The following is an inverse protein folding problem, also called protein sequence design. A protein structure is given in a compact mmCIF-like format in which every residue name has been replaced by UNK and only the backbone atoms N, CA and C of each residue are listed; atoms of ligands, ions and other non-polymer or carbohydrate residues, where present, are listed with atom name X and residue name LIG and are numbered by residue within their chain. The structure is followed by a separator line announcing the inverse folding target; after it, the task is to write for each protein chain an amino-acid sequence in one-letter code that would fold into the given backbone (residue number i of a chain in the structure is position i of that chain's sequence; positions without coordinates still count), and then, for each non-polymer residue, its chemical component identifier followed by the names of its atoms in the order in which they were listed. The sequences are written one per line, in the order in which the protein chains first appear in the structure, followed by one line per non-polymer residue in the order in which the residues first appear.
data_IF_445550502047
#
_entry.id   IF_445550502047
#
_cell.length_a   1.000
_cell.length_b   1.000
_cell.length_c   1.000
_cell.angle_alpha   90.00
_cell.angle_beta   90.00
_cell.angle_gamma   90.00
#
_symmetry.space_group_name_H-M   'P 1'
#
loop_
_entity.id
_entity.type
_entity.pdbx_description
1 polymer ?
#
# COMPACT_ATOMS: atom_id res chain seq x y z
N UNK A 1 12.40 6.13 -32.92
CA UNK A 1 13.23 4.77 -32.86
C UNK A 1 13.58 5.12 -31.54
N UNK A 2 12.95 5.36 -30.40
CA UNK A 2 13.31 5.55 -28.77
C UNK A 2 14.09 4.01 -28.25
N UNK A 3 15.63 4.27 -28.43
CA UNK A 3 16.43 2.91 -28.02
C UNK A 3 15.81 2.30 -26.77
N UNK A 4 15.27 1.57 -26.71
CA UNK A 4 14.74 0.33 -25.74
C UNK A 4 16.42 -0.50 -24.93
N UNK A 5 17.20 1.05 -24.26
CA UNK A 5 18.33 0.34 -23.62
C UNK A 5 17.65 0.46 -21.99
N UNK A 6 16.82 -0.50 -22.33
CA UNK A 6 16.28 -0.89 -21.03
C UNK A 6 17.57 -2.46 -20.60
N UNK A 7 17.95 -2.02 -19.47
CA UNK A 7 19.34 -2.53 -18.94
C UNK A 7 19.06 -4.19 -18.96
N UNK A 8 19.63 -4.98 -19.33
CA UNK A 8 19.68 -6.35 -19.24
C UNK A 8 19.99 -7.00 -17.80
N UNK A 9 19.32 -6.82 -17.25
CA UNK A 9 19.22 -6.97 -15.96
C UNK A 9 19.66 -8.23 -15.37
N UNK A 10 20.22 -9.00 -16.13
CA UNK A 10 20.32 -10.88 -15.66
C UNK A 10 21.49 -10.28 -14.58
N UNK A 11 21.58 -11.18 -13.31
CA UNK A 11 22.52 -11.49 -12.80
C UNK A 11 23.00 -10.13 -11.58
N UNK A 12 21.37 -9.71 -11.09
CA UNK A 12 21.69 -8.71 -9.74
C UNK A 12 21.55 -8.94 -8.83
N UNK A 13 21.91 -8.86 -7.89
CA UNK A 13 21.51 -8.97 -6.21
C UNK A 13 20.98 -7.64 -5.94
N UNK A 14 19.51 -7.44 -5.85
CA UNK A 14 18.76 -6.49 -5.64
C UNK A 14 18.11 -6.38 -4.22
N UNK A 15 18.29 -5.40 -3.54
CA UNK A 15 17.40 -5.41 -1.99
C UNK A 15 16.55 -4.52 -1.82
N UNK A 16 15.00 -5.10 -2.00
CA UNK A 16 13.92 -4.64 -1.51
C UNK A 16 13.54 -4.23 -0.23
N UNK A 17 13.33 -2.74 0.01
CA UNK A 17 13.10 -2.78 1.41
C UNK A 17 11.42 -2.31 1.90
N UNK A 18 10.56 -3.15 2.57
CA UNK A 18 9.67 -3.12 3.09
C UNK A 18 8.56 -4.79 2.55
N UNK A 19 8.40 -5.34 3.59
CA UNK A 19 7.63 -6.52 3.47
C UNK A 19 6.37 -6.07 3.14
N UNK A 20 5.45 -4.86 3.03
CA UNK A 20 4.02 -5.14 2.63
C UNK A 20 3.70 -5.74 0.92
N UNK A 21 2.65 -5.08 0.87
CA UNK A 21 1.98 -5.85 -0.77
C UNK A 21 3.26 -5.14 -2.20
N UNK A 22 3.31 -3.87 -1.65
CA UNK A 22 4.06 -3.38 -2.51
C UNK A 22 5.64 -4.10 -2.52
N UNK A 23 6.15 -4.29 -1.73
CA UNK A 23 7.57 -4.58 -1.88
C UNK A 23 7.44 -6.33 -1.94
N UNK A 24 6.42 -7.56 -1.24
CA UNK A 24 6.14 -8.56 -1.54
C UNK A 24 6.01 -9.11 -3.17
N UNK A 25 5.19 -8.31 -3.89
CA UNK A 25 5.14 -8.45 -5.28
C UNK A 25 6.25 -7.70 -6.01
N UNK A 26 7.03 -6.81 -5.71
CA UNK A 26 8.29 -6.50 -6.11
C UNK A 26 9.05 -7.73 -6.55
N UNK A 27 9.83 -7.89 -5.08
CA UNK A 27 10.33 -8.83 -5.29
C UNK A 27 10.21 -10.18 -5.73
N UNK A 28 8.56 -11.07 -5.92
CA UNK A 28 8.38 -11.56 -6.47
C UNK A 28 8.40 -11.45 -7.69
N UNK A 29 8.11 -10.39 -8.32
CA UNK A 29 8.21 -9.84 -10.29
C UNK A 29 9.69 -10.33 -10.53
N UNK A 30 10.63 -9.73 -9.65
CA UNK A 30 12.30 -9.82 -9.59
C UNK A 30 12.52 -10.69 -9.87
N UNK A 31 11.97 -12.12 -9.38
CA UNK A 31 12.19 -13.38 -9.26
C UNK A 31 11.82 -14.29 -10.22
N UNK A 32 10.70 -13.96 -10.65
CA UNK A 32 9.81 -14.21 -11.80
C UNK A 32 10.36 -14.47 -13.24
N UNK A 33 10.77 -12.73 -13.22
CA UNK A 33 10.94 -12.28 -14.50
C UNK A 33 12.24 -11.99 -14.51
N UNK A 34 13.15 -11.72 -13.77
CA UNK A 34 14.34 -11.25 -14.17
C UNK A 34 15.96 -12.08 -14.02
N UNK A 35 16.23 -12.80 -15.08
CA UNK A 35 16.81 -14.34 -14.96
C UNK A 35 17.95 -14.41 -14.11
N UNK A 36 18.55 -15.19 -13.07
CA UNK A 36 19.30 -14.91 -12.30
C UNK A 36 19.55 -13.98 -11.20
N UNK A 37 18.52 -13.64 -11.54
CA UNK A 37 18.43 -12.18 -10.09
C UNK A 37 18.51 -12.70 -9.10
N UNK A 38 19.11 -12.46 -7.68
CA UNK A 38 18.78 -12.70 -6.50
C UNK A 38 17.90 -12.04 -6.00
N UNK A 39 17.22 -11.78 -4.81
CA UNK A 39 16.76 -10.88 -3.88
C UNK A 39 16.54 -11.04 -2.75
N UNK A 40 17.23 -10.06 -2.37
CA UNK A 40 17.35 -9.22 -0.47
C UNK A 40 15.77 -8.76 -0.17
N UNK A 41 14.45 -9.05 0.76
CA UNK A 41 13.90 -8.50 0.90
C UNK A 41 14.22 -8.14 2.63
N UNK A 42 13.94 -6.70 2.68
CA UNK A 42 14.27 -6.02 4.17
C UNK A 42 13.24 -5.75 4.77
N UNK A 43 12.68 -5.94 5.94
CA UNK A 43 11.35 -6.38 6.88
C UNK A 43 11.25 -5.45 8.20
N UNK A 44 11.22 -4.14 8.61
CA UNK A 44 11.40 -3.90 9.88
C UNK A 44 10.64 -4.80 10.95
N UNK A 45 9.14 -5.43 10.70
CA UNK A 45 8.42 -5.97 11.92
C UNK A 45 8.61 -7.39 11.71
N UNK A 46 8.74 -8.22 12.49
CA UNK A 46 8.44 -9.87 12.66
C UNK A 46 8.33 -10.44 11.62
N UNK A 47 7.47 -10.11 11.23
CA UNK A 47 6.64 -11.09 9.54
C UNK A 47 6.01 -9.77 8.77
N UNK A 48 5.90 -10.92 7.41
CA UNK A 48 5.72 -9.79 6.64
C UNK A 48 4.38 -9.10 6.08
N UNK A 49 4.04 -7.91 5.97
CA UNK A 49 2.67 -7.55 6.03
C UNK A 49 1.65 -6.64 7.19
N UNK A 50 2.77 -7.13 8.28
CA UNK A 50 2.23 -6.43 9.16
C UNK A 50 2.02 -4.62 9.39
N UNK A 51 2.50 -4.41 8.51
CA UNK A 51 2.39 -2.84 8.16
C UNK A 51 0.53 -1.96 7.56
N UNK A 52 0.45 -1.45 7.18
CA UNK A 52 -1.09 -0.97 6.41
C UNK A 52 -1.34 -2.17 5.49
N UNK A 53 -1.06 -2.96 4.82
CA UNK A 53 -1.25 -4.17 4.05
C UNK A 53 -1.97 -5.86 5.16
N UNK A 54 -2.14 -5.48 6.50
CA UNK A 54 -2.54 -5.69 7.61
C UNK A 54 -3.74 -5.21 7.76
N UNK A 55 -3.61 -3.69 7.79
CA UNK A 55 -4.94 -3.12 8.14
C UNK A 55 -5.53 -2.22 7.18
N UNK A 56 -6.43 -2.56 5.83
CA UNK A 56 -6.89 -2.24 5.15
C UNK A 56 -8.41 -2.60 4.93
N UNK A 57 -9.51 -2.01 4.18
CA UNK A 57 -10.61 -2.35 3.58
C UNK A 57 -10.66 -3.36 2.71
N UNK A 58 -9.56 -4.54 2.71
CA UNK A 58 -10.01 -5.57 1.81
C UNK A 58 -10.10 -5.62 0.11
N UNK A 59 -10.61 -4.01 -0.15
CA UNK A 59 -11.10 -3.52 -1.54
C UNK A 59 -9.96 -4.16 -2.43
N UNK A 60 -10.97 -4.59 -3.75
CA UNK A 60 -10.23 -4.69 -4.92
C UNK A 60 -11.47 -3.87 -6.12
N UNK A 61 -11.30 -2.90 -5.80
CA UNK A 61 -12.43 -2.23 -6.54
C UNK A 61 -12.18 -0.32 -7.66
N UNK A 62 -11.59 -1.19 -8.90
CA UNK A 62 -11.64 -0.28 -9.67
C UNK A 62 -12.21 0.91 -9.67
N UNK A 63 -13.89 0.33 -9.69
CA UNK A 63 -14.76 1.39 -9.66
C UNK A 63 -15.24 2.45 -8.71
N UNK A 64 -13.91 2.23 -7.75
CA UNK A 64 -13.22 3.34 -7.13
C UNK A 64 -12.51 4.39 -6.59
N UNK A 65 -11.81 4.29 -7.73
CA UNK A 65 -10.28 4.58 -8.01
C UNK A 65 -10.07 6.25 -7.93
N UNK A 66 -11.43 7.15 -7.50
CA UNK A 66 -11.29 8.06 -7.14
C UNK A 66 -10.46 9.24 -6.52
N UNK A 67 -9.29 9.75 -6.81
CA UNK A 67 -8.27 10.24 -6.11
C UNK A 67 -8.66 10.99 -4.98
N UNK A 68 -8.26 10.79 -4.05
CA UNK A 68 -8.29 12.17 -3.09
C UNK A 68 -7.80 12.95 -3.28
N UNK A 69 -6.93 13.45 -4.07
CA UNK A 69 -6.67 15.19 -5.30
C UNK A 69 -7.41 15.09 -6.29
N UNK A 70 -8.39 14.29 -5.98
CA UNK A 70 -9.63 15.35 -7.45
C UNK A 70 -9.70 16.53 -6.89
N UNK A 71 -10.99 17.66 -8.04
CA UNK A 71 -11.07 18.56 -7.73
C UNK A 71 -12.37 18.35 -5.93
N UNK A 72 -12.72 16.81 -5.96
CA UNK A 72 -13.68 17.45 -4.71
C UNK A 72 -12.86 17.37 -3.52
N UNK A 73 -11.05 17.64 -3.45
CA UNK A 73 -11.24 18.32 -1.82
C UNK A 73 -11.93 19.63 -1.84
N UNK A 74 -11.47 20.24 -2.72
CA UNK A 74 -11.86 21.82 -3.07
C UNK A 74 -13.07 21.79 -3.96
N UNK A 75 -14.22 21.31 -3.87
CA UNK A 75 -14.78 21.75 -5.08
C UNK A 75 -15.36 22.86 -5.77
N UNK A 76 -14.20 23.58 -6.47
CA UNK A 76 -14.30 25.05 -6.80
C UNK A 76 -16.00 25.27 -7.67
N UNK A 77 -16.40 24.46 -8.07
CA UNK A 77 -17.76 24.49 -8.64
C UNK A 77 -18.57 24.64 -7.45
N UNK A 78 -18.69 23.82 -6.64
CA UNK A 78 -19.76 23.93 -5.29
C UNK A 78 -18.96 23.29 -3.77
N UNK A 79 -18.16 24.79 -3.33
CA UNK A 79 -17.82 24.66 -2.45
C UNK A 79 -18.54 23.96 -1.17
N UNK A 80 -19.58 23.74 -1.10
CA UNK A 80 -20.62 23.03 -0.07
C UNK A 80 -19.71 21.47 -0.20
N UNK A 81 -19.92 21.37 -1.12
CA UNK A 81 -19.66 20.21 -1.47
C UNK A 81 -18.66 19.35 -1.32
N UNK A 82 -17.01 20.21 -1.16
CA UNK A 82 -15.97 20.28 -0.80
C UNK A 82 -15.41 19.25 0.15
N UNK A 83 -14.84 18.14 0.49
CA UNK A 83 -14.33 17.88 1.56
C UNK A 83 -13.52 18.52 3.03
N UNK A 84 -12.87 19.60 2.18
CA UNK A 84 -12.12 20.50 2.95
C UNK A 84 -12.84 21.36 4.05
N UNK A 85 -14.14 22.13 2.96
CA UNK A 85 -15.09 23.17 3.64
C UNK A 85 -15.84 22.08 4.66
N UNK A 86 -16.54 20.63 4.21
CA UNK A 86 -16.95 19.94 4.85
C UNK A 86 -16.46 20.11 6.11
N UNK A 87 -15.05 19.35 6.52
CA UNK A 87 -14.12 18.72 7.83
C UNK A 87 -14.19 20.34 8.29
N UNK A 88 -14.17 21.24 7.65
CA UNK A 88 -14.29 22.24 8.55
C UNK A 88 -15.55 22.94 9.24
N UNK A 89 -16.19 23.06 8.62
CA UNK A 89 -17.83 23.83 8.45
C UNK A 89 -18.98 22.94 8.81
N UNK A 90 -18.86 21.54 8.34
CA UNK A 90 -20.01 20.44 8.26
C UNK A 90 -19.55 19.29 8.87
N UNK A 91 -18.53 18.74 10.23
CA UNK A 91 -17.44 18.18 10.03
C UNK A 91 -18.32 16.61 10.42
N UNK A 92 -19.73 16.27 10.90
CA UNK A 92 -20.82 15.52 10.26
C UNK A 92 -20.96 14.82 9.38
N UNK A 93 -20.48 15.65 7.76
CA UNK A 93 -20.85 15.40 6.56
C UNK A 93 -19.65 15.10 6.03
N UNK A 94 -18.27 15.23 6.59
CA UNK A 94 -16.90 15.00 6.32
C UNK A 94 -16.39 14.09 6.56
N UNK A 95 -16.21 13.07 4.97
CA UNK A 95 -15.25 11.63 5.05
C UNK A 95 -13.86 11.71 6.05
N UNK A 96 -13.20 12.70 6.49
CA UNK A 96 -12.09 13.05 6.95
C UNK A 96 -12.46 14.28 8.12
N UNK A 97 -12.03 13.86 8.58
CA UNK A 97 -11.96 14.98 10.58
C UNK A 97 -10.45 15.65 10.22
N UNK A 98 -10.83 16.87 10.20
CA UNK A 98 -9.43 18.09 10.13
C UNK A 98 -9.53 18.65 11.82
N UNK A 99 -8.46 18.75 12.14
CA UNK A 99 -8.15 19.09 13.29
C UNK A 99 -7.57 20.83 12.99
N UNK A 100 -8.34 22.28 13.18
CA UNK A 100 -7.46 23.02 13.41
C UNK A 100 -6.44 23.12 13.43
N UNK A 101 -5.60 23.15 14.66
CA UNK A 101 -4.40 22.93 14.70
C UNK A 101 -2.93 21.67 14.09
N UNK A 102 -4.07 21.40 12.82
CA UNK A 102 -2.95 20.71 11.91
C UNK A 102 -2.95 22.04 10.45
N UNK A 103 -3.42 23.00 10.93
CA UNK A 103 -3.03 24.32 9.49
C UNK A 103 -1.52 24.91 9.96
N UNK A 104 -1.21 24.68 11.47
CA UNK A 104 0.47 24.55 11.46
C UNK A 104 1.37 24.27 11.44
N UNK A 105 1.12 23.07 10.90
CA UNK A 105 1.97 21.61 10.71
C UNK A 105 2.60 22.33 8.86
N UNK A 106 3.72 22.72 9.07
CA UNK A 106 5.18 22.65 7.69
C UNK A 106 4.72 21.78 7.18
N UNK A 107 4.64 20.60 7.35
CA UNK A 107 4.80 19.64 6.47
C UNK A 107 3.19 19.10 5.69
N UNK A 108 2.06 19.44 6.55
CA UNK A 108 1.18 19.23 5.55
C UNK A 108 0.73 20.31 4.87
N UNK A 109 1.19 21.58 5.33
CA UNK A 109 0.97 22.88 4.09
C UNK A 109 1.70 22.74 3.32
N UNK A 110 3.21 22.04 2.81
CA UNK A 110 4.00 22.04 1.56
C UNK A 110 3.46 20.43 1.34
N UNK A 111 3.00 19.81 1.89
CA UNK A 111 2.55 18.72 1.33
C UNK A 111 0.91 19.37 0.39
N UNK A 112 0.82 20.14 0.74
CA UNK A 112 -0.96 20.65 0.33
C UNK A 112 -0.21 21.46 -0.89
N UNK A 113 0.52 22.38 -0.98
CA UNK A 113 1.27 22.74 -2.04
C UNK A 113 1.94 22.98 -3.01
N UNK A 114 2.40 21.04 -2.40
CA UNK A 114 2.99 20.25 -3.52
C UNK A 114 1.81 19.90 -4.59
N UNK A 115 0.93 19.92 -3.65
CA UNK A 115 -0.77 18.67 -4.10
C UNK A 115 -1.35 19.64 -5.23
N UNK A 116 -2.24 20.47 -4.64
CA UNK A 116 -2.87 21.56 -5.30
C UNK A 116 -2.18 21.98 -6.67
N UNK A 117 -3.22 21.52 -7.84
CA UNK A 117 -2.58 21.52 -9.46
C UNK A 117 -1.95 20.61 -9.75
N UNK A 118 -1.36 19.04 -9.21
CA UNK A 118 -1.71 18.25 -9.58
C UNK A 118 -2.56 17.08 -9.21
N UNK A 119 -3.91 17.68 -9.43
CA UNK A 119 -5.33 17.10 -9.78
C UNK A 119 -5.20 15.94 -10.73
N UNK A 120 -4.09 14.63 -11.05
CA UNK A 120 -4.61 14.01 -12.32
C UNK A 120 -5.71 13.21 -12.15
N UNK A 121 -6.09 13.18 -13.53
CA UNK A 121 -7.43 12.65 -13.78
C UNK A 121 -7.70 11.04 -13.37
N UNK A 122 -8.44 10.51 -13.06
CA UNK A 122 -9.08 9.23 -12.36
C UNK A 122 -8.50 8.20 -13.18
N UNK A 123 -8.93 8.21 -14.63
CA UNK A 123 -8.44 7.45 -15.44
C UNK A 123 -7.21 6.71 -15.66
N UNK A 124 -6.01 7.08 -15.52
CA UNK A 124 -5.28 6.49 -15.61
C UNK A 124 -4.96 5.16 -14.22
N UNK A 125 -5.43 5.98 -13.28
CA UNK A 125 -5.22 5.29 -12.21
C UNK A 125 -6.32 3.95 -12.16
N UNK A 126 -7.55 3.95 -12.54
CA UNK A 126 -8.57 3.18 -12.84
C UNK A 126 -7.42 1.99 -13.85
N UNK A 127 -7.13 2.55 -15.19
CA UNK A 127 -6.39 2.18 -16.17
C UNK A 127 -5.27 0.74 -15.76
N UNK A 128 -4.53 1.28 -14.57
CA UNK A 128 -3.33 0.90 -14.20
C UNK A 128 -4.14 -0.30 -13.04
N UNK A 129 -4.88 -0.09 -12.61
CA UNK A 129 -5.70 -1.23 -11.32
C UNK A 129 -6.35 -2.15 -12.21
N UNK A 130 -6.79 -1.89 -13.37
CA UNK A 130 -7.48 -2.91 -14.77
C UNK A 130 -6.97 -3.72 -15.36
N UNK A 131 -5.47 -3.14 -15.54
CA UNK A 131 -4.30 -3.86 -15.81
C UNK A 131 -3.33 -4.72 -14.47
N UNK A 132 -3.33 -4.22 -13.68
CA UNK A 132 -2.95 -4.87 -12.38
C UNK A 132 -3.92 -6.25 -11.86
N UNK A 133 -4.68 -6.08 -11.94
CA UNK A 133 -5.84 -7.21 -11.75
C UNK A 133 -5.73 -8.22 -12.91
N UNK A 134 -5.78 -7.57 -14.07
CA UNK A 134 -5.73 -8.68 -15.46
C UNK A 134 -4.44 -9.65 -15.04
N UNK A 135 -3.44 -9.04 -14.73
CA UNK A 135 -2.02 -9.98 -14.08
C UNK A 135 -1.83 -11.02 -13.61
N UNK A 136 -3.31 -10.69 -12.60
CA UNK A 136 -3.83 -11.79 -11.61
C UNK A 136 -4.70 -13.05 -12.05
N UNK A 137 -5.47 -12.58 -12.74
CA UNK A 137 -6.33 -13.17 -13.74
C UNK A 137 -6.16 -14.60 -14.46
N UNK A 138 -5.88 -15.48 -14.19
CA UNK A 138 -5.65 -17.18 -14.51
C UNK A 138 -3.93 -17.51 -14.46
N UNK A 139 -3.33 -16.71 -14.27
CA UNK A 139 -2.05 -17.35 -13.46
C UNK A 139 -2.58 -18.25 -13.02
N UNK A 140 -2.52 -19.70 -12.73
CA UNK A 140 -1.89 -20.73 -11.31
C UNK A 140 -1.41 -20.46 -9.94
N UNK A 141 -0.41 -19.97 -10.01
CA UNK A 141 0.24 -19.32 -9.33
C UNK A 141 -0.50 -18.55 -8.01
N UNK A 142 -1.36 -17.91 -8.65
CA UNK A 142 -2.00 -17.02 -7.67
C UNK A 142 -3.67 -17.24 -7.18
N UNK A 143 -4.04 -18.26 -8.46
CA UNK A 143 -5.58 -19.09 -8.14
C UNK A 143 -5.31 -19.72 -6.79
N UNK A 144 -4.06 -20.21 -6.77
CA UNK A 144 -3.86 -21.36 -5.18
C UNK A 144 -3.87 -20.26 -3.93
N UNK A 145 -3.34 -19.07 -4.25
CA UNK A 145 -3.31 -18.52 -2.98
C UNK A 145 -4.73 -18.00 -2.54
N UNK A 146 -5.22 -18.91 -1.38
CA UNK A 146 -6.04 -18.47 -0.49
C UNK A 146 -6.08 -16.99 0.29
N UNK A 147 -6.67 -16.28 -0.11
CA UNK A 147 -6.56 -14.67 0.08
C UNK A 147 -7.85 -14.29 0.30
N UNK A 148 -8.72 -15.06 0.32
CA UNK A 148 -10.14 -15.01 0.28
C UNK A 148 -10.52 -13.92 -0.91
N UNK A 149 -10.41 -14.92 -1.97
CA UNK A 149 -10.18 -13.57 -3.21
C UNK A 149 -12.15 -13.77 -4.23
N UNK A 150 -12.63 -12.82 -4.18
CA UNK A 150 -13.97 -13.15 -4.86
C UNK A 150 -15.13 -12.47 -3.66
N UNK A 151 -14.73 -12.35 -2.22
CA UNK A 151 -16.09 -12.20 -1.07
C UNK A 151 -16.83 -11.37 -1.59
N UNK A 152 -16.60 -10.48 -2.38
CA UNK A 152 -17.98 -9.43 -2.94
C UNK A 152 -18.09 -9.94 -4.14
N UNK A 153 -19.41 -9.80 -4.64
CA UNK A 153 -19.22 -10.24 -6.03
C UNK A 153 -20.04 -8.58 -6.28
N UNK A 154 -18.84 -7.74 -6.58
CA UNK A 154 -18.87 -6.45 -7.25
C UNK A 154 -19.43 -5.46 -5.77
N UNK A 155 -19.27 -3.91 -5.74
CA UNK A 155 -19.26 -3.03 -5.55
C UNK A 155 -20.87 -2.28 -5.60
N UNK A 156 -21.75 -2.12 -4.57
CA UNK A 156 -22.70 -1.53 -4.65
C UNK A 156 -22.84 0.16 -4.88
N UNK A 157 -22.88 1.34 -5.51
CA UNK A 157 -22.77 2.48 -5.35
C UNK A 157 -23.55 3.33 -4.58
N UNK A 158 -23.98 4.59 -3.68
CA UNK A 158 -24.83 5.05 -3.34
C UNK A 158 -25.90 5.14 -4.06
N UNK A 159 -25.97 5.37 -5.57
CA UNK A 159 -26.88 5.17 -6.28
C UNK A 159 -27.59 4.55 -6.95
N UNK A 160 -27.27 3.15 -6.23
CA UNK A 160 -28.12 1.74 -5.85
C UNK A 160 -27.63 0.69 -7.00
N UNK A 161 -26.17 1.06 -7.83
CA UNK A 161 -25.96 0.49 -9.16
C UNK A 161 -24.74 -0.33 -8.24
N UNK A 162 -24.74 -1.44 -9.25
CA UNK A 162 -23.56 -2.43 -8.48
C UNK A 162 -22.44 -2.65 -10.23
N UNK A 163 -21.20 -2.01 -9.69
CA UNK A 163 -20.22 -2.54 -10.14
C UNK A 163 -19.61 -3.95 -10.24
N UNK A 164 -19.74 -4.45 -11.13
CA UNK A 164 -19.37 -6.61 -11.11
C UNK A 164 -17.73 -6.52 -11.23
N UNK A 165 -17.24 -5.36 -11.39
CA UNK A 165 -15.91 -5.80 -11.94
C UNK A 165 -14.56 -5.73 -10.41
N UNK A 166 -15.46 -5.16 -9.28
CA UNK A 166 -14.87 -5.09 -8.02
C UNK A 166 -14.95 -6.33 -7.42
N UNK A 167 -14.39 -6.35 -6.37
CA UNK A 167 -14.15 -7.30 -5.72
C UNK A 167 -13.94 -6.92 -4.25
N UNK A 168 -13.60 -8.19 -3.37
CA UNK A 168 -12.84 -7.91 -2.42
C UNK A 168 -11.76 -8.89 -1.92
N UNK A 169 -10.56 -8.64 -0.96
CA UNK A 169 -9.72 -9.65 -1.02
C UNK A 169 -8.40 -9.42 0.38
N UNK A 170 -8.57 -10.70 1.00
CA UNK A 170 -7.24 -10.12 2.55
C UNK A 170 -5.88 -9.95 1.88
N UNK A 171 -5.55 -8.85 1.50
CA UNK A 171 -4.22 -8.26 1.67
C UNK A 171 -3.19 -9.29 2.37
N UNK A 172 -3.35 -9.25 3.58
CA UNK A 172 -2.05 -9.91 4.40
C UNK A 172 -2.04 -11.41 4.09
N UNK A 173 -3.26 -12.20 3.97
CA UNK A 173 -3.33 -13.44 3.50
C UNK A 173 -2.83 -13.70 2.21
N UNK A 174 -3.04 -12.61 1.06
CA UNK A 174 -1.92 -12.77 -0.27
C UNK A 174 -0.34 -12.87 -0.27
N UNK A 175 -0.09 -11.56 0.66
CA UNK A 175 1.26 -10.96 0.79
C UNK A 175 2.00 -12.63 1.42
N UNK A 176 1.23 -13.17 2.91
CA UNK A 176 2.00 -14.14 3.57
C UNK A 176 1.75 -15.34 2.61
N UNK A 177 0.73 -16.13 0.93
CA UNK A 177 0.87 -16.85 0.79
C UNK A 177 1.94 -16.66 -0.37
N UNK A 178 2.57 -15.43 -1.21
CA UNK A 178 3.18 -15.39 -2.22
C UNK A 178 4.28 -15.16 -1.67
N UNK A 179 4.66 -14.78 -0.47
CA UNK A 179 6.07 -14.97 0.66
C UNK A 179 6.13 -16.61 0.71
N UNK A 180 5.17 -17.26 1.06
CA UNK A 180 5.38 -19.17 0.95
C UNK A 180 5.58 -19.37 -0.42
N UNK A 181 4.94 -19.03 -1.29
CA UNK A 181 5.72 -19.38 -2.80
C UNK A 181 6.94 -19.05 -3.11
N UNK A 182 7.27 -17.69 -2.92
CA UNK A 182 8.65 -17.34 -3.26
C UNK A 182 10.11 -18.30 -2.96
N UNK A 183 9.42 -18.51 -1.02
CA UNK A 183 10.28 -19.40 -0.49
C UNK A 183 10.46 -20.73 -0.87
N UNK A 184 9.36 -21.56 -1.43
CA UNK A 184 9.38 -22.67 -1.84
C UNK A 184 10.03 -23.08 -2.60
N UNK A 185 10.04 -21.74 -3.95
CA UNK A 185 10.99 -21.54 -5.28
C UNK A 185 12.08 -21.02 -5.30
N UNK A 186 12.25 -20.15 -4.46
CA UNK A 186 14.04 -19.38 -4.66
C UNK A 186 14.08 -19.01 -2.88
N UNK A 187 13.82 -19.83 -1.76
CA UNK A 187 14.09 -20.22 -0.78
C UNK A 187 15.75 -21.25 -1.13
N UNK A 188 16.58 -21.45 0.16
CA UNK A 188 17.55 -21.98 0.23
C UNK A 188 17.11 -23.89 -0.62
N UNK A 189 15.85 -23.94 -0.30
CA UNK A 189 15.58 -25.34 -0.79
C UNK A 189 14.99 -25.45 -1.96
N UNK A 190 14.48 -24.12 -2.89
CA UNK A 190 14.74 -23.92 -4.06
C UNK A 190 15.69 -23.29 -4.96
N UNK A 191 15.97 -22.06 -5.73
CA UNK A 191 16.55 -21.63 -6.50
C UNK A 191 17.86 -21.08 -5.91
N UNK A 192 17.52 -20.51 -4.54
CA UNK A 192 18.45 -20.03 -3.91
C UNK A 192 18.94 -18.63 -3.77
N UNK A 193 18.02 -18.28 -4.83
CA UNK A 193 17.76 -16.65 -4.86
C UNK A 193 17.40 -15.75 -4.13
N UNK A 194 16.25 -16.30 -3.01
CA UNK A 194 15.98 -15.31 -2.08
C UNK A 194 16.24 -15.25 -0.54
N UNK A 195 16.27 -13.68 -0.29
CA UNK A 195 16.63 -14.19 1.19
C UNK A 195 15.48 -13.23 1.85
N UNK A 196 14.90 -13.40 3.11
CA UNK A 196 14.36 -12.79 3.67
C UNK A 196 14.63 -12.54 5.18
N UNK A 197 14.54 -11.06 5.26
CA UNK A 197 15.73 -10.68 6.48
C UNK A 197 14.51 -9.69 7.39
N UNK A 198 13.94 -10.29 8.47
CA UNK A 198 12.38 -9.93 8.97
C UNK A 198 12.92 -9.05 10.33
N UNK A 199 12.76 -8.34 11.14
CA UNK A 199 13.16 -7.47 12.25
C UNK A 199 14.56 -6.44 11.64
N UNK A 200 15.03 -6.19 10.82
CA UNK A 200 15.91 -5.51 10.02
C UNK A 200 15.15 -3.98 9.73
N UNK A 201 15.49 -3.21 10.57
CA UNK A 201 15.01 -1.62 10.26
C UNK A 201 16.28 -1.04 9.82
N UNK A 202 15.80 -0.29 8.47
CA UNK A 202 16.62 0.51 7.36
C UNK A 202 16.68 1.66 7.81
N UNK A 203 18.25 1.89 8.54
CA UNK A 203 18.06 3.71 9.35
C UNK A 203 18.54 4.84 8.31
N UNK A 204 20.01 4.01 7.30
CA UNK A 204 19.90 4.97 6.29
C UNK A 204 20.02 4.20 5.08
N UNK A 205 20.19 5.14 3.93
CA UNK A 205 21.44 4.76 2.97
C UNK A 205 22.72 5.72 2.97
N UNK A 206 23.84 4.81 2.41
CA UNK A 206 25.27 5.21 2.36
C UNK A 206 25.10 5.22 1.16
N UNK A 207 26.11 6.39 0.51
CA UNK A 207 26.36 6.30 -0.98
C UNK A 207 28.12 6.64 -1.26
N UNK A 208 27.86 6.45 -2.52
CA UNK A 208 29.62 6.70 -3.07
C UNK A 208 29.26 7.44 -4.52
N UNK A 209 29.31 8.69 -4.31
CA UNK A 209 29.23 9.52 -5.42
C UNK A 209 28.15 9.11 -5.80
N UNK A 210 27.08 9.19 -6.86
CA UNK A 210 25.89 9.08 -7.68
C UNK A 210 25.38 7.42 -7.05
N UNK A 211 26.36 6.42 -6.25
CA UNK A 211 25.94 5.46 -6.04
C UNK A 211 25.54 4.76 -5.00
N UNK A 212 24.09 4.40 -4.24
CA UNK A 212 23.91 3.97 -3.29
C UNK A 212 24.53 2.25 -3.25
N UNK A 213 25.37 2.38 -2.11
CA UNK A 213 26.54 1.22 -2.19
C UNK A 213 25.69 0.03 -1.21
N UNK A 214 25.61 0.57 0.08
CA UNK A 214 24.81 0.14 1.11
C UNK A 214 23.73 0.56 2.04
N UNK A 215 22.73 0.10 2.32
CA UNK A 215 21.99 0.47 3.65
C UNK A 215 22.08 -0.03 4.68
N UNK A 216 22.44 0.99 5.88
CA UNK A 216 22.57 0.68 7.60
C UNK A 216 21.39 0.25 7.89
N UNK A 217 21.28 -0.86 8.58
CA UNK A 217 20.58 -1.66 9.20
C UNK A 217 20.62 -2.10 11.04
N UNK A 218 19.47 -1.65 11.46
CA UNK A 218 19.52 -2.31 13.07
C UNK A 218 17.99 -3.64 13.32
N UNK A 219 18.69 -4.19 13.71
CA UNK A 219 18.06 -5.76 14.39
C UNK A 219 17.05 -5.21 15.53
N UNK A 220 16.05 -4.73 15.17
CA UNK A 220 15.40 -4.76 16.38
C UNK A 220 14.72 -5.60 17.36
N UNK A 221 15.49 -6.81 17.01
CA UNK A 221 15.34 -7.88 18.09
C UNK A 221 16.82 -7.62 19.60
N UNK A 222 17.66 -7.66 18.70
CA UNK A 222 19.04 -7.01 19.37
C UNK A 222 20.12 -5.93 18.97
N UNK A 223 19.23 -4.77 18.69
CA UNK A 223 19.80 -3.61 18.76
C UNK A 223 20.64 -3.42 18.10
N UNK A 224 21.93 -4.46 17.24
CA UNK A 224 22.90 -4.59 16.74
C UNK A 224 22.75 -3.96 15.76
N UNK A 225 23.71 -3.25 14.73
CA UNK A 225 23.82 -2.22 13.36
C UNK A 225 24.46 -3.36 12.88
N UNK A 226 24.20 -3.34 11.73
CA UNK A 226 24.91 -4.43 10.53
C UNK A 226 24.39 -3.68 8.87
N UNK A 227 25.25 -3.86 8.16
CA UNK A 227 25.48 -3.41 6.61
C UNK A 227 24.62 -4.16 5.43
N UNK A 228 23.42 -4.15 4.65
CA UNK A 228 23.15 -4.75 3.45
C UNK A 228 23.14 -3.99 2.35
N UNK A 229 24.74 -5.23 1.36
CA UNK A 229 24.78 -4.86 0.07
C UNK A 229 23.57 -5.27 -0.96
N UNK A 230 24.13 -4.62 -1.77
CA UNK A 230 23.18 -4.91 -3.30
C UNK A 230 23.46 -4.09 -4.93
N UNK A 231 23.65 -4.90 -5.67
CA UNK A 231 23.86 -3.92 -7.18
C UNK A 231 22.64 -2.36 -7.07
N UNK A 232 21.53 -2.97 -6.79
CA UNK A 232 20.08 -2.14 -7.21
C UNK A 232 19.54 -2.07 -5.42
N UNK A 233 18.99 -0.95 -5.32
CA UNK A 233 17.64 -1.10 -4.35
C UNK A 233 16.60 -0.52 -4.41
N UNK A 234 15.65 -0.95 -4.08
CA UNK A 234 13.90 -0.64 -4.02
C UNK A 234 13.45 -0.25 -2.91
N UNK A 235 12.67 0.97 -2.78
CA UNK A 235 12.18 1.18 -1.75
C UNK A 235 10.62 0.75 -1.49
N UNK A 236 9.82 -0.07 -1.35
CA UNK A 236 8.86 0.12 -0.68
C UNK A 236 8.38 0.12 0.48
N UNK A 237 8.46 1.26 1.35
CA UNK A 237 8.59 0.70 2.72
C UNK A 237 7.54 2.06 3.33
N UNK A 238 6.26 1.91 2.35
CA UNK A 238 5.27 2.40 2.62
C UNK A 238 5.55 4.35 3.20
N UNK A 239 4.91 4.28 4.45
CA UNK A 239 5.10 5.46 5.54
C UNK A 239 6.58 5.56 5.75
N UNK A 240 7.41 4.51 5.79
CA UNK A 240 8.88 4.88 6.24
C UNK A 240 9.76 5.05 4.69
N UNK A 241 8.91 5.19 3.61
CA UNK A 241 9.89 5.54 2.58
C UNK A 241 10.94 6.66 2.91
N UNK A 242 10.20 7.44 3.14
CA UNK A 242 10.32 8.97 3.63
C UNK A 242 11.75 9.21 4.13
N UNK A 243 11.49 8.47 5.12
CA UNK A 243 13.37 8.56 6.13
C UNK A 243 13.99 7.96 4.95
N UNK A 244 14.01 6.92 4.56
CA UNK A 244 15.23 6.23 3.61
C UNK A 244 15.82 7.12 2.19
N UNK A 245 15.02 7.58 1.57
CA UNK A 245 14.91 8.20 0.22
C UNK A 245 15.35 9.88 0.28
N UNK A 246 15.12 10.22 1.34
CA UNK A 246 15.31 11.92 1.79
C UNK A 246 16.79 12.25 1.84
N UNK A 247 17.61 11.33 2.38
CA UNK A 247 18.85 10.86 2.57
C UNK A 247 20.01 10.96 1.28
N UNK A 248 19.54 10.07 0.33
CA UNK A 248 19.72 10.55 -1.20
C UNK A 248 19.39 11.43 -1.70
N UNK A 249 18.84 12.89 -1.32
CA UNK A 249 17.96 13.79 -2.06
C UNK A 249 16.92 13.62 -3.06
N UNK A 250 16.66 12.71 -2.71
CA UNK A 250 15.08 11.77 -3.68
C UNK A 250 13.84 12.49 -2.00
N UNK A 251 13.05 13.20 -3.18
CA UNK A 251 11.42 13.87 -2.67
C UNK A 251 10.85 12.88 -2.44
N UNK A 252 10.21 12.65 -1.49
CA UNK A 252 8.64 11.44 -1.15
C UNK A 252 7.91 12.67 -0.56
N UNK A 253 6.75 13.07 -0.86
CA UNK A 253 6.06 13.44 -0.64
C UNK A 253 4.86 12.51 0.11
N UNK A 254 5.63 11.36 0.75
CA UNK A 254 4.41 10.92 1.35
C UNK A 254 3.96 11.32 2.88
N UNK A 255 3.00 11.47 2.90
CA UNK A 255 2.08 11.52 4.70
C UNK A 255 1.26 10.50 5.17
N UNK A 256 1.54 9.68 6.49
CA UNK A 256 0.57 8.86 6.70
C UNK A 256 -0.57 9.45 7.44
N UNK A 257 -2.11 8.85 6.75
CA UNK A 257 -2.98 8.98 7.33
C UNK A 257 -3.69 8.21 8.10
N UNK A 258 -4.20 8.17 9.03
CA UNK A 258 -5.00 7.19 10.09
C UNK A 258 -6.00 6.45 9.07
N UNK A 259 -5.99 5.25 8.86
CA UNK A 259 -7.66 4.50 8.89
C UNK A 259 -7.81 4.31 10.40
N UNK A 260 -9.26 3.75 10.22
CA UNK A 260 -10.09 2.96 11.36
C UNK A 260 -10.99 1.78 10.79
N UNK A 261 -11.03 0.44 11.21
CA UNK A 261 -11.61 -0.73 10.41
C UNK A 261 -12.38 -0.83 11.62
N UNK A 262 -13.48 -1.23 11.52
CA UNK A 262 -14.83 -1.63 12.19
C UNK A 262 -15.32 -2.72 11.87
N UNK A 263 -15.26 -4.58 12.08
CA UNK A 263 -15.52 -5.54 11.84
C UNK A 263 -16.63 -5.89 13.30
N UNK A 264 -17.64 -6.46 12.48
CA UNK A 264 -18.74 -6.38 13.09
C UNK A 264 -19.48 -7.98 12.53
N UNK A 265 -19.77 -8.72 13.15
CA UNK A 265 -21.18 -9.69 12.50
C UNK A 265 -22.64 -9.75 12.66
N UNK A 266 -22.95 -10.21 11.28
CA UNK A 266 -24.10 -9.97 10.76
C UNK A 266 -25.19 -11.28 10.67
N UNK A 267 -26.14 -11.14 11.06
CA UNK A 267 -27.15 -12.31 10.75
C UNK A 267 -27.40 -12.57 9.09
N UNK A 268 -27.47 -11.36 8.83
CA UNK A 268 -27.55 -11.18 7.27
C UNK A 268 -26.52 -10.85 6.45
N UNK A 269 -26.28 -12.08 5.19
CA UNK A 269 -25.72 -11.89 4.57
C UNK A 269 -24.88 -10.87 3.78
N UNK A 270 -23.75 -10.63 3.88
CA UNK A 270 -23.09 -9.58 2.91
C UNK A 270 -22.80 -9.71 1.45
N UNK A 271 -23.12 -9.91 0.39
CA UNK A 271 -22.49 -10.04 -0.49
C UNK A 271 -22.07 -9.41 -1.60
N UNK A 272 -21.91 -8.62 -1.46
CA UNK A 272 -21.09 -7.06 -2.26
C UNK A 272 -20.50 -6.06 -1.41
N UNK A 273 -20.10 -5.45 -2.05
CA UNK A 273 -19.21 -4.17 -0.91
C UNK A 273 -20.64 -3.27 -1.43
N UNK A 274 -20.87 -2.58 -0.22
CA UNK A 274 -21.47 -1.00 -0.24
C UNK A 274 -20.52 -0.06 -0.29
N UNK A 275 -20.84 0.75 -1.17
CA UNK A 275 -20.37 2.67 -1.08
C UNK A 275 -21.49 3.07 0.42
N UNK A 276 -20.88 4.18 1.45
CA UNK A 276 -22.08 4.47 2.16
C UNK A 276 -21.13 5.71 1.94
N UNK A 277 -22.25 6.65 2.31
CA UNK A 277 -21.83 8.15 2.72
C UNK A 277 -20.95 8.45 3.05
N UNK A 278 -20.18 9.78 2.97
CA UNK A 278 -18.75 10.10 3.68
C UNK A 278 -17.81 8.96 3.31
N UNK A 279 -18.05 8.58 2.23
CA UNK A 279 -16.47 7.67 1.52
C UNK A 279 -16.77 6.47 2.92
N UNK A 280 -17.52 5.74 3.47
CA UNK A 280 -17.26 4.57 3.98
C UNK A 280 -17.49 3.75 3.32
N UNK A 281 -17.22 2.36 3.24
CA UNK A 281 -17.35 1.24 2.62
C UNK A 281 -17.49 0.34 3.42
N UNK A 282 -18.71 -0.58 3.59
CA UNK A 282 -18.57 -1.68 4.07
C UNK A 282 -18.25 -2.77 2.93
N UNK A 283 -17.50 -3.18 3.28
CA UNK A 283 -16.98 -5.13 2.47
C UNK A 283 -17.66 -6.44 3.24
N UNK A 284 -17.50 -7.19 2.88
CA UNK A 284 -17.60 -8.34 3.51
C UNK A 284 -16.93 -8.96 3.92
N UNK A 285 -16.28 -9.67 4.96
CA UNK A 285 -15.01 -10.23 5.29
C UNK A 285 -15.66 -11.71 6.57
N UNK A 286 -14.92 -12.57 5.98
CA UNK A 286 -15.41 -14.12 6.67
C UNK A 286 -14.63 -13.68 8.06
N UNK A 287 -15.69 -13.61 9.49
CA UNK A 287 -14.84 -13.90 11.10
C UNK A 287 -15.27 -15.69 10.70
N UNK A 288 -14.46 -15.98 11.39
CA UNK A 288 -13.98 -17.06 11.96
C UNK A 288 -15.59 -18.22 12.53
N UNK A 289 -15.35 -19.07 11.53
CA UNK A 289 -17.12 -20.10 11.81
C UNK A 289 -17.79 -19.69 10.69
N UNK A 290 -17.81 -19.25 9.77
CA UNK A 290 -18.58 -19.09 8.70
C UNK A 290 -19.33 -17.65 8.96
N UNK A 291 -19.66 -16.54 9.96
CA UNK A 291 -20.07 -15.74 9.67
C UNK A 291 -19.73 -14.78 9.32
N UNK A 292 -20.52 -13.76 8.21
CA UNK A 292 -20.11 -13.13 7.03
C UNK A 292 -20.24 -11.55 8.08
N UNK A 293 -18.85 -11.02 8.15
CA UNK A 293 -19.29 -9.86 9.25
C UNK A 293 -19.06 -8.63 8.11
N UNK A 294 -18.91 -7.34 8.54
CA UNK A 294 -19.05 -5.60 7.91
C UNK A 294 -17.62 -5.52 8.34
N UNK A 295 -16.71 -5.03 7.05
CA UNK A 295 -15.61 -3.89 7.84
C UNK A 295 -16.13 -2.64 7.02
N UNK A 296 -16.40 -1.73 8.34
CA UNK A 296 -16.12 -0.39 7.64
C UNK A 296 -15.08 0.32 7.85
N UNK A 297 -14.54 1.06 7.05
CA UNK A 297 -13.51 2.45 6.40
C UNK A 297 -13.50 3.50 6.91
N UNK A 298 -13.11 3.94 7.85
CA UNK A 298 -13.37 5.49 7.80
C UNK A 298 -11.48 6.21 8.42
N UNK A 299 -11.54 7.53 7.97
CA UNK A 299 -10.39 7.91 8.06
C UNK A 299 -10.35 9.33 8.84
N UNK A 300 -8.98 9.36 9.69
CA UNK A 300 -9.09 10.38 10.25
C UNK A 300 -7.81 11.52 10.14
N UNK A 301 -7.54 12.71 10.09
CA UNK A 301 -6.37 13.20 10.52
C UNK A 301 -6.39 13.90 11.33
N UNK A 302 -5.13 13.75 12.88
CA UNK A 302 -5.38 13.67 14.03
C UNK A 302 -3.77 13.97 14.40
N UNK A 303 -3.72 15.13 15.62
CA UNK A 303 -2.54 15.70 16.10
C UNK A 303 -1.38 14.10 16.33
N UNK A 304 -0.55 13.69 15.33
CA UNK A 304 0.38 13.28 16.21
C UNK A 304 1.74 14.21 16.59
N UNK A 305 1.98 13.81 17.89
CA UNK A 305 3.06 14.99 18.48
C UNK A 305 4.28 14.50 18.17
N UNK A 306 4.55 13.64 17.40
CA UNK A 306 5.43 13.29 16.70
C UNK A 306 5.59 12.43 15.24
N UNK A 307 5.93 13.50 14.36
CA UNK A 307 5.56 12.74 12.98
C UNK A 307 6.35 12.00 12.67
N UNK A 308 7.84 11.99 13.36
CA UNK A 308 9.16 11.38 13.48
C UNK A 308 8.95 10.06 13.96
N UNK A 309 8.25 9.86 14.71
CA UNK A 309 8.51 8.38 15.26
C UNK A 309 6.86 7.75 15.11
N UNK A 310 6.56 7.66 14.16
CA UNK A 310 4.64 7.00 13.65
C UNK A 310 4.85 6.18 12.91
N UNK A 311 6.00 4.93 13.31
CA UNK A 311 6.24 3.72 12.83
C UNK A 311 6.92 2.88 13.06
#
# INVERSE_FOLDING_TARGET
MISRSFIRASDKHVVVVGGGIAGITTAFNILDQVANSKVTLVEKAPKVAQGASSKNGFLLCPSLDYPWTSNSIVDLNDLSNGILPKALFAPSKSPVRFQPSSLTNASLLDFGLNWVGRAQNAKPIGALMEYSMSLYKGEEKFVNLDFNQGLAKGTQTIDGKVDERDSSGDIKKFCVGLKKLMVEEHGKGGTGRLTIETNKRIKRAVTRGSEVAELKVRDERFGTESSIFGDAFVVAAGTGSRGIVSEIGVSCPTVPVKGYLLTFSSSTEVTCNMALPNKMLLNPYIVYRGLTGGSIVYSSLGRNRDFSRSC
#
